data_IF_635351556277
#
_entry.id   IF_635351556277
#
_cell.length_a   1.000
_cell.length_b   1.000
_cell.length_c   1.000
_cell.angle_alpha   90.00
_cell.angle_beta   90.00
_cell.angle_gamma   90.00
#
_symmetry.space_group_name_H-M   'P 1'
#
loop_
_entity.id
_entity.type
_entity.pdbx_description
1 polymer ?
#
# COMPACT_ATOMS: atom_id res chain seq x y z
N UNK A 1 -23.88 -2.93 -19.08
CA UNK A 1 -22.35 -3.99 -18.68
C UNK A 1 -22.59 -4.04 -17.63
N UNK A 2 -21.86 -5.26 -17.50
CA UNK A 2 -22.40 -5.53 -15.48
C UNK A 2 -20.75 -5.26 -14.71
N UNK A 3 -21.01 -4.86 -13.34
CA UNK A 3 -19.63 -4.36 -12.92
C UNK A 3 -19.71 -5.18 -11.58
N UNK A 4 -19.15 -5.99 -11.33
CA UNK A 4 -19.22 -7.10 -9.96
C UNK A 4 -17.73 -6.26 -9.14
N UNK A 5 -18.27 -5.76 -8.07
CA UNK A 5 -17.81 -5.67 -6.75
C UNK A 5 -17.42 -7.20 -5.89
N UNK A 6 -15.93 -7.43 -6.39
CA UNK A 6 -16.04 -8.84 -5.22
C UNK A 6 -15.26 -8.83 -4.21
N UNK A 7 -15.47 -9.14 -2.93
CA UNK A 7 -14.51 -8.70 -1.77
C UNK A 7 -15.13 -10.05 -0.96
N UNK A 8 -13.54 -10.56 -0.69
CA UNK A 8 -14.16 -11.34 0.96
C UNK A 8 -14.12 -10.13 2.31
N UNK A 9 -13.20 -9.41 2.29
CA UNK A 9 -13.40 -8.27 3.23
C UNK A 9 -14.07 -7.43 2.99
N UNK A 10 -15.28 -6.68 2.89
CA UNK A 10 -16.47 -5.97 2.15
C UNK A 10 -15.91 -4.80 2.07
N UNK A 11 -16.11 -3.62 1.58
CA UNK A 11 -15.94 -2.68 1.92
C UNK A 11 -17.03 -1.60 2.57
N UNK A 12 -16.74 -0.72 3.20
CA UNK A 12 -17.38 0.11 3.93
C UNK A 12 -18.43 0.31 3.25
N UNK A 13 -19.78 0.61 4.03
CA UNK A 13 -21.19 0.91 3.26
C UNK A 13 -21.51 2.12 2.26
N UNK A 14 -20.79 3.09 2.99
CA UNK A 14 -20.54 4.84 2.21
C UNK A 14 -20.08 4.25 1.00
N UNK A 15 -18.72 3.39 1.28
CA UNK A 15 -17.87 3.46 0.03
C UNK A 15 -18.72 2.91 -1.32
N UNK A 16 -19.47 1.70 -0.39
CA UNK A 16 -20.05 0.77 -1.63
C UNK A 16 -21.59 1.75 -2.60
N UNK A 17 -21.91 2.70 -1.70
CA UNK A 17 -22.69 3.57 -1.72
C UNK A 17 -22.35 4.34 -2.79
N UNK A 18 -21.12 4.90 -2.71
CA UNK A 18 -20.57 5.85 -3.79
C UNK A 18 -20.04 4.94 -4.96
N UNK A 19 -19.41 4.03 -4.92
CA UNK A 19 -19.37 2.93 -6.22
C UNK A 19 -20.78 2.91 -7.04
N UNK A 20 -21.73 2.32 -6.39
CA UNK A 20 -22.98 2.76 -6.71
C UNK A 20 -23.67 3.17 -7.42
N UNK A 21 -23.70 4.55 -6.75
CA UNK A 21 -23.94 5.44 -7.55
C UNK A 21 -23.19 5.95 -8.77
N UNK A 22 -22.45 5.82 -8.36
CA UNK A 22 -20.92 6.14 -10.28
C UNK A 22 -21.42 5.22 -11.34
N UNK A 23 -21.43 4.01 -10.85
CA UNK A 23 -21.94 3.05 -11.97
C UNK A 23 -23.43 2.72 -12.87
N UNK A 24 -24.63 3.27 -11.96
CA UNK A 24 -25.71 3.55 -12.14
C UNK A 24 -26.23 4.69 -12.73
N UNK A 25 -25.64 6.25 -12.01
CA UNK A 25 -25.10 6.74 -13.73
C UNK A 25 -24.62 6.82 -14.45
N UNK A 26 -23.68 5.93 -14.77
CA UNK A 26 -23.24 5.77 -16.50
C UNK A 26 -23.92 4.69 -16.98
N UNK A 27 -25.44 3.58 -16.30
CA UNK A 27 -26.19 3.07 -16.72
C UNK A 27 -25.79 1.85 -17.08
N UNK A 28 -25.17 1.41 -15.85
CA UNK A 28 -23.94 0.34 -15.51
C UNK A 28 -25.01 -0.58 -14.49
N UNK A 29 -24.85 -1.96 -14.45
CA UNK A 29 -25.43 -3.13 -13.61
C UNK A 29 -24.62 -2.79 -12.64
N UNK A 30 -24.63 -2.93 -11.08
CA UNK A 30 -24.13 -3.09 -9.99
C UNK A 30 -24.10 -4.59 -9.44
N UNK A 31 -23.40 -5.26 -9.25
CA UNK A 31 -23.71 -6.53 -8.17
C UNK A 31 -22.73 -6.83 -7.38
N UNK A 32 -22.88 -7.12 -6.15
CA UNK A 32 -21.78 -7.55 -4.86
C UNK A 32 -21.63 -8.45 -4.53
N UNK A 33 -20.23 -9.49 -4.57
CA UNK A 33 -19.99 -10.36 -3.80
C UNK A 33 -19.08 -10.35 -3.07
N UNK A 34 -19.96 -10.07 -1.57
CA UNK A 34 -19.36 -9.83 -0.37
C UNK A 34 -19.04 -11.18 0.22
N UNK A 35 -18.15 -10.92 1.41
CA UNK A 35 -17.75 -12.22 2.58
C UNK A 35 -18.13 -13.01 1.47
N UNK A 36 -17.43 -13.56 0.42
CA UNK A 36 -17.52 -14.72 -0.03
C UNK A 36 -16.17 -16.14 0.77
N UNK A 37 -16.40 -17.32 0.72
CA UNK A 37 -15.27 -18.05 1.41
C UNK A 37 -14.58 -19.02 0.39
N UNK A 38 -15.62 -19.09 -0.71
CA UNK A 38 -15.04 -19.97 -1.37
C UNK A 38 -14.30 -19.48 -3.27
N UNK A 39 -13.28 -19.52 -4.13
CA UNK A 39 -13.05 -19.16 -4.75
C UNK A 39 -13.94 -19.98 -6.38
N UNK A 40 -15.09 -20.84 -5.95
CA UNK A 40 -16.07 -21.20 -7.12
C UNK A 40 -17.16 -20.01 -6.98
N UNK A 41 -17.48 -19.27 -5.43
CA UNK A 41 -18.03 -18.25 -5.85
C UNK A 41 -17.48 -17.11 -6.78
N UNK A 42 -16.50 -17.08 -6.64
CA UNK A 42 -15.71 -15.52 -7.42
C UNK A 42 -15.83 -16.33 -8.85
N UNK A 43 -15.37 -17.91 -9.31
CA UNK A 43 -15.64 -18.16 -10.44
C UNK A 43 -16.73 -18.14 -11.32
N UNK A 44 -17.68 -18.31 -10.49
CA UNK A 44 -19.24 -18.17 -10.92
C UNK A 44 -19.70 -16.88 -11.34
N UNK A 45 -19.22 -15.79 -10.14
CA UNK A 45 -19.82 -14.38 -10.60
C UNK A 45 -19.54 -13.89 -11.58
N UNK A 46 -17.50 -14.21 -12.17
CA UNK A 46 -16.62 -13.15 -13.08
C UNK A 46 -17.19 -13.85 -14.41
N UNK A 47 -18.10 -14.70 -14.32
CA UNK A 47 -18.72 -15.22 -15.95
C UNK A 47 -19.26 -14.40 -17.09
N UNK A 48 -19.90 -13.35 -16.37
CA UNK A 48 -20.57 -12.62 -17.03
C UNK A 48 -20.22 -11.28 -16.85
N UNK A 49 -19.60 -11.00 -15.96
CA UNK A 49 -18.81 -9.53 -15.53
C UNK A 49 -17.96 -8.52 -16.62
N UNK A 50 -18.42 -7.96 -17.02
CA UNK A 50 -17.37 -6.48 -17.71
C UNK A 50 -16.64 -6.32 -16.90
N UNK A 51 -16.93 -6.00 -15.52
CA UNK A 51 -15.71 -5.24 -15.05
C UNK A 51 -15.43 -5.49 -13.60
N UNK A 52 -14.50 -5.61 -12.89
CA UNK A 52 -14.73 -6.27 -11.62
C UNK A 52 -13.65 -5.57 -10.62
N UNK A 53 -14.19 -4.60 -9.39
CA UNK A 53 -13.35 -3.68 -8.67
C UNK A 53 -13.46 -5.14 -7.36
N UNK A 54 -12.01 -4.83 -7.04
CA UNK A 54 -11.22 -5.83 -6.09
C UNK A 54 -10.97 -4.94 -4.79
N UNK A 55 -10.67 -5.79 -3.81
CA UNK A 55 -9.41 -5.01 -2.77
C UNK A 55 -8.60 -5.95 -2.57
N UNK A 56 -8.54 -7.09 -2.16
CA UNK A 56 -7.04 -8.08 -1.62
C UNK A 56 -7.27 -9.20 -2.33
N UNK A 57 -8.53 -9.44 -2.91
CA UNK A 57 -9.08 -10.33 -3.62
C UNK A 57 -7.93 -11.23 -4.98
N UNK A 58 -7.45 -12.19 -5.16
CA UNK A 58 -6.56 -12.83 -6.18
C UNK A 58 -7.45 -13.10 -7.83
N UNK A 59 -7.38 -12.08 -8.18
CA UNK A 59 -7.05 -12.36 -9.83
C UNK A 59 -6.09 -13.09 -10.68
N UNK A 60 -5.97 -14.58 -10.18
CA UNK A 60 -5.06 -15.44 -11.19
C UNK A 60 -5.73 -15.93 -13.17
N UNK A 61 -4.59 -16.63 -13.48
CA UNK A 61 -5.19 -16.86 -14.27
C UNK A 61 -6.54 -17.64 -14.78
N UNK A 62 -6.72 -18.52 -13.54
CA UNK A 62 -8.17 -18.98 -13.49
C UNK A 62 -9.36 -18.17 -13.44
N UNK A 63 -9.14 -17.45 -12.78
CA UNK A 63 -10.49 -16.49 -12.33
C UNK A 63 -10.29 -15.35 -13.63
N UNK A 64 -9.58 -15.43 -14.51
CA UNK A 64 -9.58 -14.59 -15.83
C UNK A 64 -9.87 -15.48 -16.68
N UNK A 65 -9.70 -16.80 -16.85
CA UNK A 65 -9.96 -18.10 -17.53
C UNK A 65 -11.30 -18.00 -17.39
N UNK A 66 -12.27 -18.03 -16.58
CA UNK A 66 -13.77 -17.94 -16.15
C UNK A 66 -14.19 -16.51 -16.56
N UNK A 67 -13.41 -15.39 -16.59
CA UNK A 67 -14.04 -14.06 -16.87
C UNK A 67 -14.02 -13.74 -18.20
N UNK A 68 -15.16 -14.58 -19.15
CA UNK A 68 -14.83 -14.45 -20.27
C UNK A 68 -15.29 -13.21 -21.50
N UNK A 69 -16.23 -11.81 -20.26
CA UNK A 69 -16.87 -10.88 -20.72
C UNK A 69 -15.96 -9.91 -20.15
N UNK A 70 -14.78 -9.92 -19.62
CA UNK A 70 -14.11 -9.08 -18.64
C UNK A 70 -13.31 -8.37 -19.48
N UNK A 71 -13.48 -6.84 -19.29
CA UNK A 71 -12.55 -6.19 -19.79
C UNK A 71 -11.37 -4.95 -18.87
N UNK A 72 -11.70 -5.02 -17.77
CA UNK A 72 -11.18 -4.17 -16.75
C UNK A 72 -11.15 -4.55 -15.30
N UNK A 73 -10.15 -5.04 -14.64
CA UNK A 73 -10.19 -5.04 -13.03
C UNK A 73 -9.11 -3.85 -12.74
N UNK A 74 -10.55 -3.12 -11.52
CA UNK A 74 -10.07 -1.95 -10.85
C UNK A 74 -9.49 -2.84 -9.61
N UNK A 75 -8.50 -2.53 -8.85
CA UNK A 75 -7.84 -2.48 -7.51
C UNK A 75 -7.87 -1.54 -6.85
N UNK A 76 -9.12 -1.53 -5.94
CA UNK A 76 -8.96 -0.47 -4.91
C UNK A 76 -7.85 0.03 -3.71
N UNK A 77 -6.70 0.23 -4.39
CA UNK A 77 -5.64 0.37 -3.23
C UNK A 77 -4.41 0.81 -4.41
N UNK A 78 -2.95 0.70 -3.91
CA UNK A 78 -2.43 1.15 -4.74
C UNK A 78 -1.68 0.11 -5.15
N UNK A 79 -0.89 -0.84 -4.35
CA UNK A 79 -0.62 -2.18 -4.60
C UNK A 79 -1.39 -2.95 -5.67
N UNK A 80 -0.78 -3.93 -6.24
CA UNK A 80 -1.70 -5.11 -7.87
C UNK A 80 -1.21 -6.20 -7.39
N UNK A 81 -0.20 -6.87 -6.67
CA UNK A 81 0.66 -7.81 -6.49
C UNK A 81 -0.51 -8.88 -6.00
N UNK A 82 -1.68 -9.01 -6.09
CA UNK A 82 -2.81 -9.97 -5.69
C UNK A 82 -3.69 -9.74 -7.44
N UNK A 83 -2.79 -9.00 -8.54
CA UNK A 83 -3.12 -9.33 -9.87
C UNK A 83 -2.30 -9.87 -10.70
N UNK A 84 -2.50 -11.15 -11.58
CA UNK A 84 -1.85 -11.53 -12.61
C UNK A 84 -2.23 -11.19 -13.84
N UNK A 85 -0.79 -9.81 -14.12
CA UNK A 85 -0.93 -8.56 -14.91
C UNK A 85 -0.75 -9.96 -16.15
N UNK A 86 0.72 -10.56 -15.98
CA UNK A 86 0.71 -11.30 -17.33
C UNK A 86 -0.32 -12.07 -18.08
N UNK A 87 -1.45 -12.74 -17.13
CA UNK A 87 -2.43 -13.24 -17.91
C UNK A 87 -3.67 -12.02 -18.16
N UNK A 88 -3.90 -11.25 -17.21
CA UNK A 88 -4.78 -9.68 -17.43
C UNK A 88 -4.45 -9.56 -18.70
N UNK A 89 -2.77 -9.62 -19.44
CA UNK A 89 -2.69 -8.87 -20.36
C UNK A 89 -2.83 -10.12 -22.13
N UNK A 90 -2.72 -11.34 -21.70
CA UNK A 90 -3.05 -12.24 -22.54
C UNK A 90 -4.68 -12.55 -22.45
N UNK A 91 -5.34 -11.89 -21.82
CA UNK A 91 -6.70 -12.14 -22.02
C UNK A 91 -7.22 -10.51 -22.52
N UNK A 92 -6.70 -9.87 -22.98
CA UNK A 92 -7.02 -8.33 -23.31
C UNK A 92 -7.93 -7.58 -22.45
N UNK A 93 -7.02 -7.90 -20.94
CA UNK A 93 -8.22 -7.28 -20.09
C UNK A 93 -7.02 -6.23 -19.33
N UNK A 94 -7.92 -4.81 -18.96
CA UNK A 94 -6.99 -3.92 -18.29
C UNK A 94 -7.04 -3.63 -17.17
N UNK A 95 -5.62 -3.43 -16.61
CA UNK A 95 -6.04 -3.52 -15.17
C UNK A 95 -5.32 -2.23 -14.36
N UNK A 96 -6.65 -1.89 -13.80
CA UNK A 96 -5.82 -0.38 -13.11
C UNK A 96 -5.95 -0.52 -11.63
N UNK A 97 -5.45 0.80 -10.75
CA UNK A 97 -4.98 0.75 -9.13
C UNK A 97 -5.63 1.78 -8.85
N UNK A 98 -5.55 2.33 -7.78
CA UNK A 98 -5.87 3.50 -6.84
C UNK A 98 -4.76 4.66 -6.38
N UNK A 99 -3.94 4.84 -6.98
CA UNK A 99 -2.27 4.77 -6.35
C UNK A 99 -2.51 6.33 -5.61
N UNK A 100 -2.11 6.34 -3.80
CA UNK A 100 -1.90 7.65 -3.27
C UNK A 100 -3.17 8.10 -2.48
N UNK A 101 -4.42 7.42 -2.92
CA UNK A 101 -5.63 7.44 -1.78
C UNK A 101 -5.60 7.27 -0.65
N UNK A 102 -4.66 6.28 -0.16
CA UNK A 102 -4.71 5.36 1.02
C UNK A 102 -3.10 5.95 2.10
N UNK A 103 -2.24 6.84 1.23
CA UNK A 103 -1.16 7.44 1.54
C UNK A 103 -1.03 7.70 2.69
N UNK A 104 -2.04 9.17 3.03
CA UNK A 104 -2.01 9.57 4.68
C UNK A 104 -2.71 8.71 5.56
N UNK A 105 -3.21 7.80 5.11
CA UNK A 105 -4.13 6.58 6.39
C UNK A 105 -2.62 5.81 6.99
N UNK A 106 -1.99 5.46 5.83
CA UNK A 106 -0.84 4.52 6.28
C UNK A 106 0.13 5.09 7.05
N UNK A 107 0.23 6.63 6.29
CA UNK A 107 1.39 7.25 7.40
C UNK A 107 1.15 7.53 8.55
N UNK A 108 -0.22 8.03 8.78
CA UNK A 108 -0.72 8.08 10.35
C UNK A 108 -0.37 6.49 10.79
N UNK A 109 -0.69 5.62 10.58
CA UNK A 109 -0.46 4.37 11.24
C UNK A 109 0.73 3.94 11.46
N UNK A 110 1.75 5.03 10.80
CA UNK A 110 2.82 4.46 10.79
C UNK A 110 3.57 5.02 11.86
N UNK A 111 2.81 6.20 12.07
CA UNK A 111 3.68 7.12 13.12
C UNK A 111 2.73 6.93 14.34
N UNK A 112 1.62 6.15 14.73
CA UNK A 112 0.72 5.58 15.56
C UNK A 112 1.53 4.74 16.22
N UNK A 113 2.21 3.61 15.16
CA UNK A 113 3.00 2.57 15.44
C UNK A 113 4.30 2.69 16.50
N UNK A 114 4.65 4.23 15.34
CA UNK A 114 6.53 4.45 16.49
C UNK A 114 5.76 5.34 18.23
N UNK A 115 4.83 5.93 17.77
CA UNK A 115 4.41 6.40 19.47
C UNK A 115 3.59 4.87 20.08
N UNK A 116 3.16 3.80 19.78
CA UNK A 116 2.75 2.70 20.55
C UNK A 116 4.16 2.25 20.93
N UNK A 117 5.29 2.15 20.18
CA UNK A 117 6.69 1.45 20.56
C UNK A 117 6.99 1.93 21.38
N UNK A 118 7.36 3.43 21.34
CA UNK A 118 8.31 4.30 22.65
C UNK A 118 7.55 4.41 23.78
N UNK A 119 6.24 4.54 23.55
CA UNK A 119 5.30 4.17 25.08
C UNK A 119 5.46 2.86 25.77
N UNK A 120 6.29 1.60 25.35
CA UNK A 120 6.30 0.07 25.87
C UNK A 120 4.77 -0.08 25.98
N UNK A 121 4.25 0.12 24.48
CA UNK A 121 2.60 -0.36 24.36
C UNK A 121 1.54 -0.25 25.37
N UNK A 122 1.58 0.92 25.90
CA UNK A 122 1.32 1.83 26.71
C UNK A 122 1.15 0.26 28.30
N UNK A 123 2.21 0.03 28.88
CA UNK A 123 2.12 -1.12 29.45
C UNK A 123 2.08 -0.52 31.03
N UNK A 124 1.98 0.51 31.79
CA UNK A 124 2.25 1.27 32.90
C UNK A 124 3.77 1.96 32.87
N UNK A 125 4.53 1.20 31.97
CA UNK A 125 6.44 1.81 32.44
C UNK A 125 6.44 3.13 31.58
N UNK A 126 7.56 3.71 32.09
CA UNK A 126 8.01 4.95 31.55
C UNK A 126 8.59 4.37 29.71
N UNK A 127 8.42 5.52 29.14
CA UNK A 127 8.81 5.37 27.31
C UNK A 127 10.15 6.63 27.57
N UNK A 128 9.95 6.74 26.13
CA UNK A 128 10.69 7.86 25.28
C UNK A 128 9.99 8.54 24.41
N UNK A 129 10.73 9.99 23.85
CA UNK A 129 9.37 10.39 22.77
C UNK A 129 10.06 10.17 21.47
N UNK A 130 9.07 10.77 20.34
CA UNK A 130 9.62 10.88 18.75
C UNK A 130 10.82 12.09 19.09
N UNK A 131 10.68 13.12 19.41
CA UNK A 131 11.36 14.17 19.37
C UNK A 131 12.86 14.07 19.32
N UNK A 132 13.07 15.06 18.08
CA UNK A 132 14.83 15.02 17.58
C UNK A 132 15.38 13.20 17.69
N UNK A 133 14.02 12.65 17.16
CA UNK A 133 14.81 11.17 16.65
C UNK A 133 14.76 11.51 14.98
N UNK A 134 16.03 10.85 14.58
CA UNK A 134 16.00 10.28 13.35
C UNK A 134 15.02 9.61 12.80
N UNK A 135 14.20 9.82 11.74
CA UNK A 135 13.74 8.58 10.91
C UNK A 135 14.09 8.69 9.41
N UNK A 136 14.55 7.33 9.59
CA UNK A 136 14.80 7.27 8.19
C UNK A 136 13.51 6.46 6.60
N UNK A 137 13.37 7.03 5.89
CA UNK A 137 12.16 6.44 4.99
C UNK A 137 12.59 6.00 3.62
N UNK A 138 12.55 4.67 3.82
CA UNK A 138 12.97 3.97 2.71
C UNK A 138 11.67 4.08 1.67
N UNK A 139 12.12 4.46 0.80
CA UNK A 139 11.51 4.86 -0.50
C UNK A 139 10.71 5.68 -0.61
N UNK A 140 10.80 7.08 -1.28
CA UNK A 140 9.80 8.45 -1.05
C UNK A 140 9.15 8.96 -1.56
N UNK A 141 8.03 7.88 -1.81
CA UNK A 141 6.76 8.17 -2.78
C UNK A 141 5.36 8.74 -2.03
N UNK A 142 4.48 8.61 -2.51
CA UNK A 142 3.29 9.10 -1.77
C UNK A 142 3.10 8.88 -0.43
N UNK A 143 3.34 7.43 0.25
CA UNK A 143 3.19 7.27 1.46
C UNK A 143 4.47 8.14 2.39
N UNK A 144 5.74 7.74 1.67
CA UNK A 144 7.24 8.07 2.39
C UNK A 144 6.66 9.78 2.47
N UNK A 145 6.53 10.44 1.54
CA UNK A 145 6.06 11.78 1.42
C UNK A 145 5.14 12.16 2.73
N UNK A 146 4.08 11.52 3.19
CA UNK A 146 3.00 11.93 4.08
C UNK A 146 3.85 11.15 5.53
N UNK A 147 4.61 10.27 5.69
CA UNK A 147 5.30 9.67 6.54
C UNK A 147 5.72 11.40 7.08
N UNK A 148 6.88 11.72 5.96
CA UNK A 148 7.79 12.83 6.04
C UNK A 148 6.78 14.28 6.80
N UNK A 149 6.14 14.57 6.61
CA UNK A 149 5.14 15.83 6.65
C UNK A 149 4.46 15.17 8.17
N UNK A 150 4.11 13.59 8.39
CA UNK A 150 3.03 14.19 9.54
C UNK A 150 4.69 13.53 10.92
N UNK A 151 5.69 13.12 10.38
CA UNK A 151 6.44 12.81 11.36
C UNK A 151 7.61 14.28 11.83
N UNK A 152 7.87 15.27 10.94
CA UNK A 152 7.95 16.52 10.96
C UNK A 152 7.05 17.26 12.22
N UNK A 153 6.09 17.32 12.23
CA UNK A 153 4.69 17.58 12.97
C UNK A 153 5.32 17.32 14.34
N UNK A 154 5.37 15.65 15.35
CA UNK A 154 6.48 15.19 16.19
C UNK A 154 7.96 15.97 16.38
N UNK A 155 8.26 16.73 15.91
CA UNK A 155 9.36 17.18 15.80
C UNK A 155 10.98 16.64 15.41
N UNK A 156 10.51 15.18 14.75
CA UNK A 156 11.73 14.53 13.96
C UNK A 156 12.39 14.77 12.95
N UNK A 157 13.81 14.81 12.57
CA UNK A 157 14.61 14.52 11.59
C UNK A 157 14.27 13.58 10.50
N UNK A 158 14.22 14.12 9.96
CA UNK A 158 13.82 13.24 8.41
C UNK A 158 14.62 13.08 7.23
N UNK A 159 15.17 11.65 6.92
CA UNK A 159 16.01 11.29 6.05
C UNK A 159 15.51 10.47 4.91
N UNK A 160 15.44 10.70 3.91
CA UNK A 160 14.84 9.94 2.96
C UNK A 160 16.35 8.80 1.68
N UNK A 161 15.85 7.95 1.74
CA UNK A 161 16.38 6.83 0.72
C UNK A 161 15.14 6.47 -0.77
N UNK A 162 15.70 6.90 -1.58
CA UNK A 162 15.10 6.16 -2.92
C UNK A 162 15.79 6.64 -4.11
N UNK A 163 15.97 5.60 -4.78
CA UNK A 163 17.00 5.20 -5.89
C UNK A 163 16.26 6.34 -7.29
N UNK A 164 15.11 6.20 -7.07
CA UNK A 164 14.15 6.66 -8.77
C UNK A 164 13.92 8.12 -8.28
N UNK A 165 14.54 9.27 -7.08
CA UNK A 165 14.62 10.06 -6.92
C UNK A 165 15.72 11.22 -7.04
N UNK A 166 15.72 12.43 -7.39
CA UNK A 166 17.29 13.26 -6.67
C UNK A 166 17.15 13.46 -5.83
N UNK A 167 18.39 13.94 -5.38
CA UNK A 167 18.67 15.26 -4.10
C UNK A 167 17.58 16.41 -3.98
N UNK A 168 17.31 16.75 -5.26
CA UNK A 168 16.76 17.81 -5.34
C UNK A 168 15.43 17.92 -4.72
N UNK A 169 14.15 16.42 -5.46
CA UNK A 169 13.49 16.36 -5.65
C UNK A 169 13.05 15.63 -3.73
N UNK A 170 14.00 15.09 -3.29
CA UNK A 170 13.73 14.77 -2.08
C UNK A 170 14.02 16.03 -0.96
N UNK A 171 15.00 17.04 -0.98
CA UNK A 171 14.68 18.37 -0.47
C UNK A 171 13.53 18.83 -1.07
N UNK A 172 13.42 19.04 -1.79
CA UNK A 172 12.18 19.90 -1.55
C UNK A 172 10.68 19.13 -1.48
N UNK A 173 10.43 17.98 -1.14
CA UNK A 173 9.51 17.22 -0.70
C UNK A 173 9.50 17.63 0.80
N UNK A 174 10.56 17.94 1.42
CA UNK A 174 11.08 17.98 2.68
C UNK A 174 11.56 17.08 3.53
N UNK A 175 12.76 16.34 3.09
CA UNK A 175 13.23 15.14 3.56
C UNK A 175 15.03 15.33 3.14
N UNK A 176 15.96 15.30 3.73
CA UNK A 176 17.86 15.36 3.92
C UNK A 176 17.45 13.74 2.97
N UNK A 177 17.97 14.11 1.82
CA UNK A 177 18.64 12.97 1.36
C UNK A 177 19.54 11.63 1.45
N UNK A 178 19.34 11.34 1.25
CA UNK A 178 20.78 9.49 2.12
C UNK A 178 21.49 8.94 0.15
N UNK A 179 22.20 8.49 0.36
CA UNK A 179 22.58 7.47 -1.37
C UNK A 179 22.68 6.05 -0.75
N UNK A 180 22.02 5.82 0.38
CA UNK A 180 21.94 3.97 -0.03
C UNK A 180 21.48 3.93 1.39
N UNK A 181 20.51 2.57 1.26
CA UNK A 181 20.07 1.79 2.44
C UNK A 181 20.71 2.20 3.79
N UNK A 182 22.08 1.24 3.41
CA UNK A 182 23.07 1.18 4.59
C UNK A 182 23.48 2.17 5.44
N UNK A 183 23.95 3.48 4.46
CA UNK A 183 23.56 4.88 5.28
C UNK A 183 22.56 5.00 6.32
N UNK A 184 21.33 4.95 5.64
CA UNK A 184 20.52 5.45 6.36
C UNK A 184 20.00 4.38 7.62
N UNK A 185 20.11 2.89 7.34
CA UNK A 185 20.36 2.16 8.60
C UNK A 185 20.98 2.54 9.66
N UNK A 186 22.38 2.71 9.31
CA UNK A 186 23.39 3.05 10.27
C UNK A 186 22.93 4.11 11.48
N UNK A 187 22.71 5.69 10.53
CA UNK A 187 21.91 6.87 11.44
C UNK A 187 20.66 6.88 11.93
N UNK A 188 19.67 5.92 11.45
CA UNK A 188 18.28 6.23 12.35
C UNK A 188 17.97 6.17 12.96
N UNK A 189 17.37 5.74 14.33
CA UNK A 189 16.68 5.65 15.11
C UNK A 189 15.44 4.84 14.94
N UNK A 190 14.85 5.48 13.54
CA UNK A 190 13.62 4.69 12.97
C UNK A 190 13.79 4.52 11.41
N UNK A 191 13.47 3.13 11.56
CA UNK A 191 13.59 3.44 9.45
C UNK A 191 11.63 2.89 9.09
N UNK A 192 11.23 3.62 8.00
CA UNK A 192 9.92 2.90 8.23
C UNK A 192 10.01 2.63 6.49
N UNK A 193 9.58 1.70 5.76
CA UNK A 193 9.22 0.94 4.95
C UNK A 193 8.58 1.01 4.07
N UNK A 194 8.44 1.69 2.76
CA UNK A 194 7.61 1.73 1.69
C UNK A 194 8.06 1.44 0.67
N UNK A 195 8.95 0.73 0.66
CA UNK A 195 9.32 0.03 -1.05
C UNK A 195 8.43 -1.07 -1.55
N UNK A 196 8.02 -0.98 -3.00
CA UNK A 196 7.16 -2.20 -3.49
C UNK A 196 7.59 -3.43 -3.63
N UNK A 197 6.61 -4.59 -2.86
CA UNK A 197 7.07 -5.99 -3.05
C UNK A 197 8.01 -6.16 -4.98
N UNK A 198 9.20 -6.60 -4.85
CA UNK A 198 9.51 -6.96 -6.48
C UNK A 198 10.23 -7.49 -6.14
N UNK A 199 10.83 -8.36 -7.56
CA UNK A 199 11.64 -9.03 -7.49
C UNK A 199 13.33 -8.56 -7.17
N UNK A 200 13.24 -7.79 -7.44
CA UNK A 200 15.12 -6.47 -6.79
C UNK A 200 14.70 -6.66 -5.32
N UNK A 201 13.59 -6.04 -4.56
CA UNK A 201 13.35 -5.53 -3.42
C UNK A 201 13.29 -6.63 -2.18
N UNK A 202 12.80 -8.05 -3.16
CA UNK A 202 12.44 -9.20 -2.29
C UNK A 202 14.02 -9.42 -1.20
N UNK A 203 13.34 -9.64 0.32
CA UNK A 203 14.93 -10.14 0.90
C UNK A 203 16.08 -9.16 0.84
N UNK A 204 15.81 -8.14 0.38
CA UNK A 204 16.61 -6.80 0.35
C UNK A 204 16.63 -6.40 1.80
N UNK A 205 15.80 -6.19 2.43
CA UNK A 205 15.61 -6.16 4.09
C UNK A 205 16.24 -7.71 4.69
N UNK A 206 16.98 -7.53 5.53
CA UNK A 206 17.95 -8.73 5.79
C UNK A 206 19.24 -8.42 6.80
N UNK A 207 19.46 -9.85 7.38
CA UNK A 207 19.82 -9.42 9.42
C UNK A 207 21.70 -8.24 8.81
N UNK A 208 21.94 -8.44 7.57
CA UNK A 208 23.38 -7.70 7.75
C UNK A 208 22.66 -6.18 7.46
N UNK A 209 22.25 -5.48 6.88
CA UNK A 209 21.03 -4.43 6.83
C UNK A 209 20.75 -4.10 8.42
N UNK A 210 19.55 -4.68 8.67
CA UNK A 210 19.58 -4.31 10.39
C UNK A 210 20.50 -4.49 11.30
N UNK A 211 21.30 -5.13 11.31
CA UNK A 211 22.44 -4.85 12.36
C UNK A 211 23.15 -4.01 12.15
N UNK A 212 23.11 -2.77 11.52
CA UNK A 212 23.92 -1.94 11.12
C UNK A 212 22.98 -0.48 11.73
N UNK A 213 21.94 -1.05 12.25
CA UNK A 213 21.25 -0.09 13.18
C UNK A 213 21.78 0.46 14.55
N UNK A 214 21.66 2.00 15.24
CA UNK A 214 21.84 1.97 16.63
C UNK A 214 21.36 0.50 17.24
N UNK A 215 21.87 0.38 18.79
CA UNK A 215 21.13 -0.11 19.50
C UNK A 215 19.84 0.39 20.01
N UNK A 216 18.63 -0.52 20.03
CA UNK A 216 17.16 0.48 20.14
C UNK A 216 16.66 1.22 19.49
N UNK A 217 17.03 1.35 18.27
CA UNK A 217 16.45 1.74 17.15
C UNK A 217 15.60 0.64 16.48
N UNK A 218 14.21 0.85 15.88
CA UNK A 218 13.05 0.35 15.40
C UNK A 218 12.70 0.71 13.99
#
# INVERSE_FOLDING_TARGET
MKVLVATEKPFAKIAVDGIRKEIEAAGYELVLLEKYTDKAQLLDAVKDANAIIIRSDIIDAEVLDAAKELKIVVRAGAGYDNVDLASATAHDVCVMNTPGQNSNAVAELALGMMVYAVRNFYNGTSGTELMGKKLGIHAYGNVGRNVARVAKGFGMEVYAFDPFMTDEQIKAAGATPLHSAEEMYAMCDYVSLHIPATEKTKKSINYELLNRMPKGAV
#
